data_IF_429745575648
#
_entry.id   IF_429745575648
#
_cell.length_a   1.000
_cell.length_b   1.000
_cell.length_c   1.000
_cell.angle_alpha   90.00
_cell.angle_beta   90.00
_cell.angle_gamma   90.00
#
_symmetry.space_group_name_H-M   'P 1'
#
loop_
_entity.id
_entity.type
_entity.pdbx_description
1 polymer ?
#
# COMPACT_ATOMS: atom_id res chain seq x y z
N UNK A 1 0.18 -12.11 6.68
CA UNK A 1 1.33 -12.00 7.38
C UNK A 1 2.43 -11.94 6.28
N UNK A 2 3.53 -11.37 6.52
CA UNK A 2 4.07 -10.85 5.75
C UNK A 2 6.01 -11.94 5.01
N UNK A 3 6.11 -11.76 4.02
CA UNK A 3 7.62 -12.68 3.99
C UNK A 3 8.50 -12.25 4.39
N UNK A 4 9.40 -12.81 4.65
CA UNK A 4 10.61 -12.35 5.68
C UNK A 4 11.49 -11.40 4.49
N UNK A 5 11.28 -11.47 2.91
CA UNK A 5 12.06 -10.89 1.98
C UNK A 5 11.28 -9.98 0.94
N UNK A 6 10.16 -9.73 1.82
CA UNK A 6 8.92 -8.50 0.87
C UNK A 6 9.66 -7.50 1.00
N UNK A 7 9.09 -6.62 -0.31
CA UNK A 7 10.09 -5.56 -0.53
C UNK A 7 8.63 -4.53 -0.59
N UNK A 8 9.13 -3.46 0.12
CA UNK A 8 7.82 -2.19 -0.72
C UNK A 8 8.31 -1.46 -1.88
N UNK A 9 7.54 -0.86 -2.79
CA UNK A 9 8.05 -0.19 -3.34
C UNK A 9 7.15 1.06 -3.70
N UNK A 10 7.80 2.30 -3.61
CA UNK A 10 6.80 3.55 -3.72
C UNK A 10 7.49 3.96 -5.23
N UNK A 11 6.14 4.79 -5.17
CA UNK A 11 6.18 5.33 -6.88
C UNK A 11 6.95 6.95 -6.21
N UNK A 12 6.72 7.21 -7.85
CA UNK A 12 8.18 8.84 -7.72
C UNK A 12 6.87 9.95 -6.99
N UNK A 13 6.01 9.48 -6.75
CA UNK A 13 4.48 10.62 -6.29
C UNK A 13 4.59 10.32 -4.57
N UNK A 14 4.82 8.81 -4.54
CA UNK A 14 4.76 8.70 -2.88
C UNK A 14 6.13 9.02 -2.62
N UNK A 15 7.37 9.23 -3.27
CA UNK A 15 8.80 9.46 -3.10
C UNK A 15 8.80 11.12 -2.89
N UNK A 16 8.07 11.89 -3.90
CA UNK A 16 8.65 12.85 -3.40
C UNK A 16 7.24 13.69 -2.33
N UNK A 17 6.17 12.73 -1.82
CA UNK A 17 5.38 13.13 -0.71
C UNK A 17 6.61 12.62 0.64
N UNK A 18 7.65 12.16 0.52
CA UNK A 18 8.75 11.42 1.71
C UNK A 18 8.41 10.36 2.22
N UNK A 19 7.78 9.54 1.14
CA UNK A 19 8.11 7.69 1.48
C UNK A 19 9.70 7.24 1.11
N UNK A 20 10.07 6.25 1.58
CA UNK A 20 11.56 5.84 1.26
C UNK A 20 11.05 4.51 -0.39
N UNK A 21 11.79 4.63 -1.36
CA UNK A 21 11.99 4.58 -2.25
C UNK A 21 11.63 3.10 -2.26
N UNK A 22 12.13 2.34 -2.02
CA UNK A 22 12.45 0.92 -1.32
C UNK A 22 12.06 0.47 0.04
N UNK A 23 11.86 -0.64 0.24
CA UNK A 23 11.73 -1.21 1.80
C UNK A 23 11.67 -2.78 1.67
N UNK A 24 12.81 -3.15 2.30
CA UNK A 24 13.30 -4.37 2.54
C UNK A 24 13.33 -5.05 3.25
N UNK A 25 12.15 -5.99 3.89
CA UNK A 25 12.49 -6.96 4.84
C UNK A 25 11.30 -7.54 5.82
N UNK A 26 10.44 -8.27 6.31
CA UNK A 26 9.31 -7.93 6.84
C UNK A 26 9.27 -7.21 7.82
N UNK A 27 10.22 -7.02 9.06
CA UNK A 27 10.28 -6.14 10.17
C UNK A 27 10.12 -4.46 9.58
N UNK A 28 11.09 -4.19 8.51
CA UNK A 28 11.03 -2.19 8.04
C UNK A 28 9.71 -2.22 7.43
N UNK A 29 9.91 -2.90 6.52
CA UNK A 29 8.21 -3.21 5.93
C UNK A 29 6.85 -3.14 6.95
N UNK A 30 7.10 -3.69 8.16
CA UNK A 30 5.99 -3.65 8.98
C UNK A 30 5.91 -1.95 10.07
N UNK A 31 7.19 -1.44 10.22
CA UNK A 31 7.20 -0.51 10.72
C UNK A 31 6.70 0.78 9.49
N UNK A 32 6.62 0.58 8.58
CA UNK A 32 5.94 1.54 7.99
C UNK A 32 4.51 1.29 8.29
N UNK A 33 3.29 0.21 8.31
CA UNK A 33 2.34 -0.03 8.38
C UNK A 33 1.94 0.61 10.40
N UNK A 34 3.27 0.29 10.93
CA UNK A 34 3.16 1.02 11.93
C UNK A 34 2.77 2.30 12.59
N UNK A 35 3.54 3.07 11.50
CA UNK A 35 3.60 4.79 11.65
C UNK A 35 2.29 5.25 10.77
N UNK A 36 3.47 5.49 9.23
CA UNK A 36 2.54 6.56 8.43
C UNK A 36 1.09 5.47 7.55
N UNK A 37 1.25 4.88 7.83
CA UNK A 37 -0.15 3.62 7.28
C UNK A 37 -0.67 3.34 8.23
N UNK A 38 -0.91 3.85 9.61
CA UNK A 38 -1.40 3.54 10.22
C UNK A 38 -3.16 3.90 10.53
N UNK A 39 -3.52 4.93 9.24
CA UNK A 39 -5.16 5.17 9.23
C UNK A 39 -5.42 4.83 7.68
N UNK A 40 -4.72 3.70 7.12
CA UNK A 40 -4.89 2.83 6.04
C UNK A 40 -6.01 2.18 6.40
N UNK A 41 -7.45 2.12 5.77
CA UNK A 41 -8.04 0.83 5.65
C UNK A 41 -8.08 -0.43 5.15
N UNK A 42 -8.39 -1.26 4.74
CA UNK A 42 -8.73 -2.45 3.96
C UNK A 42 -9.08 -2.05 3.17
N UNK A 43 -9.00 -2.48 1.65
CA UNK A 43 -9.83 -2.10 0.31
C UNK A 43 -9.38 -3.46 -0.80
N UNK A 44 -10.40 -3.47 -1.83
CA UNK A 44 -10.04 -4.47 -2.90
C UNK A 44 -9.50 -2.89 -4.12
N UNK A 45 -8.27 -3.32 -4.61
CA UNK A 45 -7.35 -2.48 -5.46
C UNK A 45 -7.73 -3.53 -6.92
N UNK A 46 -8.39 -3.34 -7.96
CA UNK A 46 -8.65 -3.88 -8.74
C UNK A 46 -8.82 -5.34 -8.73
N UNK A 47 -10.25 -5.37 -8.05
CA UNK A 47 -10.44 -6.68 -7.42
C UNK A 47 -9.56 -7.25 -6.26
N UNK A 48 -8.10 -7.12 -5.93
CA UNK A 48 -6.76 -7.76 -5.40
C UNK A 48 -7.08 -7.47 -4.01
N UNK A 49 -6.40 -7.61 -3.04
CA UNK A 49 -6.67 -7.41 -1.68
C UNK A 49 -5.26 -6.22 -1.67
N UNK A 50 -5.68 -4.81 -0.96
CA UNK A 50 -5.01 -4.39 -0.49
C UNK A 50 -5.24 -3.20 0.54
N UNK A 51 -4.83 -1.79 0.70
CA UNK A 51 -5.56 -1.10 1.45
C UNK A 51 -4.90 0.18 0.78
N UNK A 52 -6.18 1.07 1.34
CA UNK A 52 -6.24 2.77 0.67
C UNK A 52 -5.98 3.76 1.80
N UNK A 53 -5.12 4.87 2.26
CA UNK A 53 -5.43 5.60 2.61
C UNK A 53 -6.15 6.93 1.89
N UNK A 54 -7.26 7.17 2.67
CA UNK A 54 -8.53 8.46 2.10
C UNK A 54 -9.07 8.85 2.98
N UNK A 55 -8.30 10.20 3.33
CA UNK A 55 -8.40 11.52 4.25
C UNK A 55 -9.58 11.96 3.80
N UNK A 56 -11.05 12.03 4.36
CA UNK A 56 -12.34 12.58 3.58
C UNK A 56 -12.52 11.79 2.29
N UNK A 57 -12.40 10.91 2.20
CA UNK A 57 -13.01 9.65 1.68
C UNK A 57 -12.46 9.83 -0.02
N UNK A 58 -10.68 10.73 0.39
CA UNK A 58 -10.60 10.86 -1.56
C UNK A 58 -9.36 9.83 -1.22
N UNK A 59 -8.42 9.14 -2.19
CA UNK A 59 -7.94 8.06 -2.23
C UNK A 59 -6.41 9.08 -2.02
N UNK A 60 -5.40 9.13 -1.16
CA UNK A 60 -3.93 9.61 -1.01
C UNK A 60 -3.03 8.78 -0.86
N UNK A 61 -3.13 7.73 -1.29
CA UNK A 61 -2.14 6.41 -1.16
C UNK A 61 -2.93 5.15 -1.39
N UNK A 62 -2.57 4.28 -2.03
CA UNK A 62 -3.18 3.05 -2.15
C UNK A 62 -1.55 1.83 -2.17
N UNK A 63 -2.59 1.00 -1.35
CA UNK A 63 -0.62 -0.18 -1.08
C UNK A 63 -1.71 -1.30 -1.98
N UNK A 64 -1.13 -1.64 -2.58
CA UNK A 64 -1.47 -2.99 -3.94
C UNK A 64 -0.60 -4.24 -2.47
N UNK A 65 -1.29 -4.93 -2.35
CA UNK A 65 -0.36 -6.60 -2.00
C UNK A 65 -0.10 -7.26 -2.85
N UNK A 66 1.30 -7.95 -3.75
CA UNK A 66 1.37 -9.51 -3.72
C UNK A 66 1.33 -10.24 -2.82
N UNK A 67 0.69 -11.29 -2.88
CA UNK A 67 0.58 -12.39 -2.16
C UNK A 67 0.95 -13.90 -2.93
N UNK A 68 1.55 -14.43 -2.38
CA UNK A 68 2.14 -15.79 -2.69
C UNK A 68 1.67 -16.42 -1.35
N UNK A 69 1.02 -17.49 -1.56
CA UNK A 69 1.25 -18.73 -1.13
C UNK A 69 1.14 -18.40 0.79
N UNK A 70 -0.32 -17.51 0.53
CA UNK A 70 -0.61 -16.78 1.40
C UNK A 70 0.33 -15.56 2.03
N UNK A 71 1.44 -15.47 1.91
CA UNK A 71 2.35 -14.55 2.16
C UNK A 71 2.24 -13.35 1.76
N UNK A 72 2.14 -12.03 2.04
CA UNK A 72 2.65 -11.08 1.01
C UNK A 72 4.10 -10.71 1.01
N UNK A 73 4.37 -11.06 -0.60
CA UNK A 73 5.94 -10.96 -0.98
C UNK A 73 6.32 -9.42 -1.64
N UNK A 74 5.06 -8.75 -1.75
CA UNK A 74 5.34 -7.27 -2.00
C UNK A 74 4.21 -5.92 -2.13
N UNK A 75 4.54 -5.06 -1.52
CA UNK A 75 3.72 -3.98 -1.71
C UNK A 75 4.40 -2.93 -2.60
N UNK A 76 3.17 -2.82 -3.26
CA UNK A 76 3.10 -0.95 -4.19
C UNK A 76 2.29 -0.31 -3.68
N UNK A 77 3.18 1.29 -3.46
CA UNK A 77 2.85 2.44 -2.73
C UNK A 77 2.54 2.88 -3.70
N UNK A 78 0.80 3.43 -4.49
CA UNK A 78 0.94 4.27 -5.30
C UNK A 78 0.39 5.46 -4.68
N UNK A 79 0.92 6.91 -5.06
CA UNK A 79 -0.08 8.25 -4.46
C UNK A 79 0.17 9.23 -5.70
N UNK A 80 0.61 8.70 -7.15
CA UNK A 80 0.34 9.58 -8.33
C UNK A 80 -1.37 9.60 -8.33
N UNK A 81 -1.59 10.53 -8.39
CA UNK A 81 -2.95 11.01 -8.58
C UNK A 81 -3.73 10.67 -10.15
N UNK A 82 -3.09 10.16 -11.29
CA UNK A 82 -3.20 9.68 -12.80
C UNK A 82 -3.27 8.31 -12.51
N UNK A 83 -2.74 7.83 -11.82
CA UNK A 83 -2.77 6.58 -11.35
C UNK A 83 -3.62 6.11 -10.73
N UNK A 84 -3.82 7.13 -8.89
CA UNK A 84 -4.99 6.89 -8.22
C UNK A 84 -6.65 6.72 -8.77
N UNK A 85 -6.79 7.66 -9.94
CA UNK A 85 -8.18 7.84 -10.59
C UNK A 85 -8.46 6.31 -11.51
N UNK A 86 -7.22 5.21 -11.72
CA UNK A 86 -7.43 4.16 -12.80
C UNK A 86 -7.91 3.15 -11.84
N UNK A 87 -7.46 3.01 -10.83
CA UNK A 87 -7.83 1.96 -9.75
C UNK A 87 -8.97 1.34 -9.22
N UNK A 88 -9.52 0.97 -9.98
CA UNK A 88 -11.19 0.82 -9.16
C UNK A 88 -10.63 0.39 -7.65
N UNK A 89 -11.28 0.75 -7.06
CA UNK A 89 -11.28 0.54 -5.01
C UNK A 89 -12.47 0.41 -4.47
N UNK A 90 -12.20 -0.76 -4.20
CA UNK A 90 -13.65 -0.86 -2.76
C UNK A 90 -13.05 -1.06 -1.71
N UNK A 91 -13.51 -0.17 -0.61
CA UNK A 91 -12.93 -0.04 1.04
C UNK A 91 -14.14 -1.02 1.00
N UNK A 92 -13.23 -1.97 2.29
CA UNK A 92 -13.98 -3.23 3.03
C UNK A 92 -14.18 -2.45 4.15
N UNK A 93 -15.69 -2.18 4.71
CA UNK A 93 -16.52 -1.78 6.21
C UNK A 93 -16.50 -3.16 6.63
N UNK A 94 -16.14 -3.29 7.86
CA UNK A 94 -16.57 -4.16 8.54
C UNK A 94 -17.60 -4.64 9.14
#
# INVERSE_FOLDING_TARGET
MLDPDVVLRADGAAVRAGATREVCGAASVADTFSGRARLAQAALVNGAVGAVWAPGGRPRVVFGFTITRGKIVGIDLVADPERLRQLDLAVLDD
#
